data_IF_246955197880
#
_entry.id   IF_246955197880
#
_cell.length_a   1.000
_cell.length_b   1.000
_cell.length_c   1.000
_cell.angle_alpha   90.00
_cell.angle_beta   90.00
_cell.angle_gamma   90.00
#
_symmetry.space_group_name_H-M   'P 1'
#
loop_
_entity.id
_entity.type
_entity.pdbx_description
1 polymer ?
#
# COMPACT_ATOMS: atom_id res chain seq x y z
N UNK A 1 22.76 23.99 49.28
CA UNK A 1 22.99 24.44 48.31
C UNK A 1 22.65 23.49 46.99
N UNK A 2 21.47 22.46 46.62
CA UNK A 2 21.86 21.37 45.83
C UNK A 2 21.85 22.48 44.17
N UNK A 3 22.67 21.37 43.58
CA UNK A 3 22.27 22.19 42.28
C UNK A 3 21.36 20.76 41.60
N UNK A 4 20.00 21.52 41.65
CA UNK A 4 19.12 20.94 40.43
C UNK A 4 19.50 21.15 38.98
N UNK A 5 20.14 20.19 38.61
CA UNK A 5 21.14 20.01 37.03
C UNK A 5 21.05 18.66 36.60
N UNK A 6 19.44 18.26 37.28
CA UNK A 6 18.68 16.89 36.97
C UNK A 6 18.77 15.86 35.54
N UNK A 7 19.10 16.87 34.29
CA UNK A 7 18.70 16.42 33.48
C UNK A 7 20.08 16.72 32.06
N UNK A 8 20.79 15.76 32.13
CA UNK A 8 22.13 16.09 31.44
C UNK A 8 22.26 15.29 29.80
N UNK A 9 21.64 15.03 29.59
CA UNK A 9 21.25 14.06 28.08
C UNK A 9 20.49 13.20 27.95
N UNK A 10 20.00 13.51 27.03
CA UNK A 10 18.86 12.92 26.36
C UNK A 10 19.54 12.45 24.65
N UNK A 11 20.09 10.60 24.63
CA UNK A 11 19.90 9.88 23.83
C UNK A 11 18.94 9.15 23.58
N UNK A 12 18.55 9.24 22.10
CA UNK A 12 17.72 8.54 21.00
C UNK A 12 18.56 7.31 20.88
N UNK A 13 17.58 6.10 21.25
CA UNK A 13 17.79 4.96 20.65
C UNK A 13 17.85 4.56 19.29
N UNK A 14 17.23 5.20 18.64
CA UNK A 14 16.77 4.99 17.00
C UNK A 14 18.37 5.13 16.72
N UNK A 15 18.16 3.78 15.54
CA UNK A 15 19.41 3.49 14.87
C UNK A 15 18.59 3.50 13.48
N UNK A 16 18.49 4.32 12.38
CA UNK A 16 18.19 4.51 11.17
C UNK A 16 18.60 3.28 10.40
N UNK A 17 18.08 3.04 9.44
CA UNK A 17 18.51 2.75 7.91
C UNK A 17 18.83 0.81 7.80
N UNK A 18 18.47 0.15 8.93
CA UNK A 18 18.89 -1.24 8.53
C UNK A 18 17.08 -1.87 8.61
N UNK A 19 16.47 -1.90 7.67
CA UNK A 19 15.32 -2.81 7.49
C UNK A 19 14.92 -3.95 8.46
N UNK A 20 15.68 -4.91 8.15
CA UNK A 20 15.82 -5.97 8.69
C UNK A 20 17.12 -5.87 9.95
N UNK A 21 17.38 -5.33 10.40
CA UNK A 21 18.01 -4.93 11.61
C UNK A 21 17.46 -5.44 13.00
N UNK A 22 18.47 -6.05 13.90
CA UNK A 22 17.49 -5.43 15.12
C UNK A 22 16.99 -4.47 15.81
N UNK A 23 16.61 -3.47 15.09
CA UNK A 23 16.60 -1.95 15.70
C UNK A 23 14.76 -1.99 15.20
N UNK A 24 14.04 -2.68 15.77
CA UNK A 24 12.83 -3.19 16.16
C UNK A 24 12.08 -1.45 16.09
N UNK A 25 12.52 -0.77 16.91
CA UNK A 25 11.84 0.97 17.05
C UNK A 25 11.99 1.48 15.44
N UNK A 26 12.94 1.68 14.58
CA UNK A 26 12.53 1.79 13.79
C UNK A 26 11.42 1.36 12.82
N UNK A 27 11.13 -0.10 12.53
CA UNK A 27 10.34 -0.93 11.97
C UNK A 27 9.13 -0.69 12.42
N UNK A 28 8.80 -0.88 13.91
CA UNK A 28 7.94 -0.50 14.82
C UNK A 28 6.92 1.12 14.81
N UNK A 29 7.95 1.71 14.06
CA UNK A 29 7.46 3.59 13.91
C UNK A 29 7.47 3.82 15.49
N UNK A 30 8.53 3.68 16.71
CA UNK A 30 8.93 3.80 17.52
C UNK A 30 10.32 4.63 17.55
N UNK A 31 10.41 5.52 18.70
CA UNK A 31 11.77 5.79 19.71
C UNK A 31 11.65 5.85 20.77
N UNK A 32 12.24 5.28 21.18
CA UNK A 32 12.96 4.99 22.44
C UNK A 32 14.20 6.13 22.85
N UNK A 33 13.54 7.42 23.68
CA UNK A 33 14.65 8.36 24.32
C UNK A 33 15.15 7.99 26.25
N UNK A 34 16.34 8.08 26.35
CA UNK A 34 16.34 7.77 27.62
C UNK A 34 17.56 8.64 27.77
N UNK A 35 17.24 9.45 29.55
CA UNK A 35 18.22 10.22 29.85
C UNK A 35 17.68 10.11 31.66
N UNK A 36 18.73 10.42 32.27
CA UNK A 36 19.09 10.30 33.75
C UNK A 36 18.21 11.38 34.25
N UNK A 37 17.29 11.51 34.95
CA UNK A 37 16.47 12.58 36.17
C UNK A 37 16.67 11.65 37.08
N UNK A 38 16.38 12.97 38.21
CA UNK A 38 16.32 12.80 39.73
C UNK A 38 15.09 12.07 40.32
N UNK A 39 15.43 11.14 41.22
CA UNK A 39 13.69 10.84 41.65
C UNK A 39 13.19 11.52 42.17
N UNK A 40 13.28 12.80 42.50
CA UNK A 40 12.07 13.16 42.93
C UNK A 40 11.50 14.01 41.78
N UNK A 41 12.29 13.96 40.49
CA UNK A 41 11.68 14.90 38.99
C UNK A 41 10.76 13.75 38.59
N UNK A 42 10.72 12.06 38.56
CA UNK A 42 10.14 11.65 37.99
C UNK A 42 8.78 11.56 37.39
N UNK A 43 8.10 11.82 38.77
CA UNK A 43 6.48 11.81 38.31
C UNK A 43 6.28 12.62 37.83
N UNK A 44 7.34 14.19 37.29
CA UNK A 44 7.16 15.13 36.78
C UNK A 44 7.54 15.31 35.77
N UNK A 45 8.47 14.39 34.84
CA UNK A 45 8.79 14.10 33.77
C UNK A 45 8.01 13.74 32.90
N UNK A 46 8.48 13.90 32.22
CA UNK A 46 7.35 13.85 30.38
C UNK A 46 8.28 14.20 29.55
N UNK A 47 8.14 13.13 28.05
CA UNK A 47 8.51 14.34 27.03
C UNK A 47 7.19 14.50 25.89
N UNK A 48 7.63 15.26 25.25
CA UNK A 48 6.74 15.79 23.75
C UNK A 48 7.43 15.62 22.72
N UNK A 49 6.98 15.12 22.07
CA UNK A 49 7.60 15.16 20.22
C UNK A 49 6.69 15.80 19.39
N UNK A 50 6.38 15.96 18.17
CA UNK A 50 6.34 16.51 16.95
C UNK A 50 6.96 16.58 16.08
N UNK A 51 6.04 15.64 14.82
CA UNK A 51 6.73 16.15 13.39
C UNK A 51 7.26 17.68 13.05
N UNK A 52 8.64 17.92 12.56
CA UNK A 52 8.97 19.29 12.55
C UNK A 52 8.08 20.24 12.01
N UNK A 53 6.94 19.38 11.01
CA UNK A 53 5.85 20.51 9.84
C UNK A 53 4.55 20.14 10.79
N UNK A 54 4.55 19.77 11.88
CA UNK A 54 3.28 19.30 12.85
C UNK A 54 3.17 19.82 13.78
N UNK A 55 2.71 19.45 14.74
CA UNK A 55 1.86 20.11 16.19
C UNK A 55 2.52 19.24 17.61
N UNK A 56 2.57 19.90 18.23
CA UNK A 56 3.36 18.78 20.04
C UNK A 56 1.91 17.59 19.66
N UNK A 57 2.68 16.61 19.90
CA UNK A 57 2.04 15.38 20.69
C UNK A 57 1.70 15.55 22.04
N UNK A 58 0.66 14.41 22.51
CA UNK A 58 0.45 14.76 24.17
C UNK A 58 1.44 13.98 24.50
N UNK A 59 2.04 14.39 25.51
CA UNK A 59 2.73 14.15 26.34
C UNK A 59 3.08 12.99 26.64
N UNK A 60 4.30 11.83 26.66
CA UNK A 60 4.67 10.70 26.64
C UNK A 60 5.57 10.17 28.13
N UNK A 61 4.78 9.62 29.09
CA UNK A 61 5.10 9.06 30.56
C UNK A 61 6.31 8.23 30.13
N UNK A 62 7.11 7.92 30.96
CA UNK A 62 8.52 7.36 31.16
C UNK A 62 8.02 6.31 31.92
N UNK A 63 9.43 5.53 31.79
CA UNK A 63 9.77 4.78 33.75
C UNK A 63 10.73 5.01 33.81
N UNK A 64 11.36 4.84 34.91
CA UNK A 64 12.50 4.84 35.36
C UNK A 64 13.17 3.51 36.26
N UNK A 65 14.31 3.38 36.49
CA UNK A 65 15.48 2.61 36.89
C UNK A 65 15.39 2.88 37.60
N UNK A 66 15.38 2.70 39.08
CA UNK A 66 15.76 2.64 40.18
C UNK A 66 17.37 2.97 40.68
N UNK A 67 18.45 1.88 39.66
CA UNK A 67 19.26 1.77 40.60
C UNK A 67 20.41 2.64 39.43
N UNK A 68 19.90 3.20 38.66
CA UNK A 68 20.83 4.12 37.72
C UNK A 68 20.17 5.65 37.64
N UNK A 69 18.78 5.73 37.82
CA UNK A 69 17.96 7.01 37.84
C UNK A 69 17.80 7.09 36.20
N UNK A 70 18.46 6.14 35.82
CA UNK A 70 17.72 6.65 34.28
C UNK A 70 15.97 6.42 33.91
N UNK A 71 15.52 7.29 33.51
CA UNK A 71 14.32 7.81 32.41
C UNK A 71 14.27 7.37 31.44
N UNK A 72 13.35 6.40 30.57
CA UNK A 72 12.99 6.04 29.35
C UNK A 72 11.55 6.36 29.32
N UNK A 73 11.42 6.83 27.91
CA UNK A 73 10.08 7.36 27.51
C UNK A 73 9.95 6.60 25.84
N UNK A 74 8.61 6.04 25.26
CA UNK A 74 8.79 5.54 24.05
C UNK A 74 7.95 6.01 23.65
N UNK A 75 8.18 6.71 22.53
CA UNK A 75 7.47 6.80 21.22
C UNK A 75 6.38 6.15 20.42
N UNK A 76 5.37 6.41 20.46
CA UNK A 76 4.96 5.04 19.83
C UNK A 76 3.89 5.72 18.44
N UNK A 77 3.47 4.72 17.79
CA UNK A 77 2.42 4.89 16.87
C UNK A 77 1.10 4.56 17.74
N UNK A 78 -0.22 5.94 17.66
CA UNK A 78 -1.77 5.42 17.57
C UNK A 78 -2.52 5.13 16.21
N UNK A 79 -3.47 4.37 16.53
CA UNK A 79 -4.17 3.76 15.77
C UNK A 79 -5.36 4.38 16.28
N UNK A 80 -6.21 4.35 14.73
CA UNK A 80 -7.96 4.65 15.13
C UNK A 80 -8.46 3.10 15.88
N UNK A 81 -9.88 3.09 15.42
CA UNK A 81 -10.80 1.89 15.90
C UNK A 81 -10.25 1.10 14.95
N UNK A 82 -10.55 1.54 13.61
CA UNK A 82 -10.47 0.37 12.36
C UNK A 82 -8.96 -0.11 12.14
N UNK A 83 -8.21 0.49 12.93
CA UNK A 83 -6.57 -0.02 12.88
C UNK A 83 -6.34 0.78 11.71
N UNK A 84 -6.71 1.91 11.40
CA UNK A 84 -5.56 2.93 10.39
C UNK A 84 -4.60 3.70 11.36
N UNK A 85 -3.57 3.58 11.14
CA UNK A 85 -3.02 4.64 11.94
C UNK A 85 -3.24 6.41 11.60
N UNK A 86 -2.65 6.54 13.11
CA UNK A 86 -3.04 8.29 13.17
C UNK A 86 -1.81 9.26 12.54
N UNK A 87 -1.86 10.08 11.97
CA UNK A 87 -0.74 10.04 10.49
C UNK A 87 0.40 10.72 11.99
N UNK A 88 0.47 11.79 12.50
CA UNK A 88 1.03 12.40 13.10
C UNK A 88 1.48 11.78 14.46
N UNK A 89 1.53 10.31 14.97
CA UNK A 89 1.73 9.45 15.76
C UNK A 89 3.28 8.48 15.56
N UNK A 90 3.74 8.18 15.93
CA UNK A 90 5.21 7.82 16.28
C UNK A 90 6.02 8.10 15.48
N UNK A 91 7.10 7.54 15.09
CA UNK A 91 8.65 7.94 14.26
C UNK A 91 7.91 6.76 13.26
N UNK A 92 8.44 7.88 12.04
CA UNK A 92 8.44 7.23 10.67
C UNK A 92 9.45 7.84 9.19
N UNK A 93 10.09 6.85 8.45
CA UNK A 93 10.98 7.22 7.53
C UNK A 93 10.50 8.28 6.47
N UNK A 94 11.40 9.23 6.38
CA UNK A 94 11.26 10.25 5.72
C UNK A 94 10.50 11.83 5.87
N UNK A 95 10.60 11.42 7.69
CA UNK A 95 10.18 12.50 8.67
C UNK A 95 11.37 13.27 9.41
N UNK A 96 11.48 14.35 9.75
CA UNK A 96 12.11 14.89 11.26
C UNK A 96 11.46 15.45 12.19
N UNK A 97 11.78 15.07 13.48
CA UNK A 97 10.94 15.20 14.31
C UNK A 97 11.52 16.42 15.61
N UNK A 98 11.18 16.53 16.29
CA UNK A 98 11.82 17.66 17.42
C UNK A 98 11.15 16.39 18.47
N UNK A 99 12.00 16.66 19.74
CA UNK A 99 11.44 16.14 20.91
C UNK A 99 12.02 17.14 21.94
N UNK A 100 11.42 16.90 23.14
CA UNK A 100 11.63 17.90 24.94
C UNK A 100 11.38 16.84 25.75
N UNK A 101 12.24 17.18 26.40
CA UNK A 101 12.18 16.55 27.90
C UNK A 101 11.54 17.67 28.94
N UNK A 102 10.23 17.04 30.18
CA UNK A 102 9.86 18.64 30.28
C UNK A 102 9.38 17.79 31.44
N UNK A 103 9.69 18.34 32.64
CA UNK A 103 9.91 18.75 34.24
C UNK A 103 9.05 19.93 34.24
N UNK A 104 8.13 19.41 35.23
CA UNK A 104 6.98 20.18 35.99
C UNK A 104 6.86 21.77 34.71
N UNK A 105 6.53 21.05 33.58
CA UNK A 105 5.97 22.35 32.69
C UNK A 105 7.31 22.86 31.77
N UNK A 106 8.62 22.52 32.66
CA UNK A 106 9.59 23.54 31.86
C UNK A 106 10.43 22.55 31.23
N UNK A 107 10.52 23.16 29.75
CA UNK A 107 11.75 22.12 28.77
C UNK A 107 13.36 22.16 29.89
N UNK A 108 13.61 20.92 30.15
CA UNK A 108 15.02 20.93 30.55
C UNK A 108 16.08 20.27 29.24
N UNK A 109 15.41 19.47 28.59
CA UNK A 109 16.47 19.18 27.33
C UNK A 109 15.68 18.95 26.23
N UNK A 110 16.22 19.48 24.41
CA UNK A 110 15.53 19.13 23.75
C UNK A 110 16.85 18.30 22.45
N UNK A 111 15.96 18.30 21.39
CA UNK A 111 16.76 17.82 20.22
C UNK A 111 15.94 17.22 19.08
N UNK A 112 16.90 16.18 18.40
CA UNK A 112 15.83 15.95 16.90
C UNK A 112 16.01 14.52 16.55
N UNK A 113 14.85 13.97 15.89
CA UNK A 113 15.56 12.98 15.36
C UNK A 113 15.25 13.18 14.15
N UNK A 114 16.30 12.92 13.12
CA UNK A 114 16.52 12.93 11.37
C UNK A 114 16.03 11.77 10.68
N UNK A 115 14.83 11.67 10.30
CA UNK A 115 14.79 10.27 9.40
C UNK A 115 14.30 10.76 7.89
N UNK A 116 14.60 12.07 7.26
CA UNK A 116 14.44 12.59 6.23
C UNK A 116 15.12 11.76 5.22
N UNK A 117 16.47 10.86 5.11
CA UNK A 117 16.61 10.26 4.08
C UNK A 117 16.65 9.00 4.24
N UNK A 118 15.42 8.76 5.53
CA UNK A 118 15.28 6.69 5.62
C UNK A 118 14.17 6.17 4.87
N UNK A 119 14.08 5.73 4.01
CA UNK A 119 12.72 5.12 3.17
C UNK A 119 12.88 3.83 2.61
N UNK A 120 11.84 3.38 2.77
CA UNK A 120 11.50 1.61 2.49
C UNK A 120 11.97 1.55 0.52
N UNK A 121 11.92 0.59 0.43
CA UNK A 121 12.09 0.48 -1.27
C UNK A 121 11.03 0.94 -1.94
N UNK A 122 10.84 1.55 -2.84
CA UNK A 122 10.02 2.11 -3.83
C UNK A 122 9.39 0.95 -4.59
N UNK A 123 8.22 1.46 -4.76
CA UNK A 123 7.58 0.56 -5.46
C UNK A 123 7.97 0.53 -7.47
N UNK A 124 8.38 -0.49 -7.38
CA UNK A 124 9.29 -1.27 -8.78
C UNK A 124 8.07 -0.48 -9.94
N UNK A 125 8.88 0.76 -10.92
CA UNK A 125 8.30 1.38 -11.87
C UNK A 125 6.87 1.86 -11.28
N UNK A 126 6.95 2.24 -10.11
CA UNK A 126 5.82 3.02 -9.65
C UNK A 126 5.33 4.03 -10.82
N UNK A 127 6.45 5.03 -11.11
CA UNK A 127 5.78 6.22 -12.21
C UNK A 127 5.47 5.71 -13.73
N UNK A 128 5.57 4.69 -13.44
CA UNK A 128 4.87 3.57 -15.23
C UNK A 128 5.92 4.07 -16.72
N UNK A 129 6.76 4.64 -15.86
CA UNK A 129 8.16 5.07 -17.32
C UNK A 129 8.45 3.71 -18.46
N UNK A 130 8.86 3.04 -17.26
CA UNK A 130 9.07 1.54 -18.06
C UNK A 130 8.30 0.75 -18.62
N UNK A 131 8.49 0.16 -20.00
CA UNK A 131 6.95 -0.52 -20.81
C UNK A 131 8.41 -1.77 -21.40
N UNK A 132 7.81 -2.96 -21.94
CA UNK A 132 8.03 -3.58 -22.51
C UNK A 132 7.29 -4.19 -23.44
N UNK A 133 7.72 -5.07 -24.43
CA UNK A 133 6.62 -6.18 -25.15
C UNK A 133 7.13 -7.61 -25.39
N UNK A 134 6.16 -8.32 -25.04
CA UNK A 134 6.49 -9.29 -25.35
C UNK A 134 5.42 -10.44 -26.62
N UNK A 135 5.83 -11.59 -26.81
CA UNK A 135 4.70 -12.13 -27.73
C UNK A 135 3.77 -13.47 -26.60
N UNK A 136 2.82 -13.55 -26.43
CA UNK A 136 1.82 -14.68 -26.03
C UNK A 136 1.14 -15.27 -27.23
N UNK A 137 1.53 -16.75 -27.81
CA UNK A 137 0.66 -17.59 -28.33
C UNK A 137 0.93 -16.68 -30.13
N UNK A 138 0.09 -16.46 -30.56
CA UNK A 138 0.29 -15.87 -31.88
C UNK A 138 0.30 -14.35 -32.07
N UNK A 139 -0.04 -13.72 -30.83
CA UNK A 139 0.02 -11.96 -30.88
C UNK A 139 1.25 -11.60 -30.44
N UNK A 140 1.77 -10.91 -31.03
CA UNK A 140 2.84 -9.80 -31.20
C UNK A 140 2.93 -8.44 -29.99
N UNK A 141 3.91 -7.73 -29.54
CA UNK A 141 3.86 -6.82 -28.99
C UNK A 141 2.78 -6.57 -27.82
N UNK A 142 2.55 -7.78 -27.10
CA UNK A 142 1.49 -7.22 -26.40
C UNK A 142 2.68 -6.23 -24.97
N UNK A 143 2.06 -5.42 -24.28
CA UNK A 143 2.72 -4.56 -23.68
C UNK A 143 2.34 -4.53 -22.24
N UNK A 144 3.88 -4.73 -21.85
CA UNK A 144 3.42 -4.59 -19.89
C UNK A 144 4.26 -3.63 -19.24
N UNK A 145 4.17 -2.95 -18.39
CA UNK A 145 4.82 -1.82 -17.80
C UNK A 145 5.50 -1.92 -16.76
N UNK A 146 6.74 -3.10 -17.03
CA UNK A 146 8.36 -3.29 -16.69
C UNK A 146 9.10 -2.89 -17.81
N UNK A 147 10.39 -2.57 -17.28
CA UNK A 147 11.76 -2.74 -17.95
C UNK A 147 11.88 -4.11 -18.46
N UNK A 148 12.69 -4.21 -19.58
CA UNK A 148 13.08 -5.93 -20.11
C UNK A 148 13.38 -6.81 -19.12
N UNK A 149 12.50 -7.85 -19.12
CA UNK A 149 13.37 -8.71 -18.19
C UNK A 149 12.52 -8.32 -16.65
N UNK A 150 11.98 -8.10 -16.68
CA UNK A 150 11.19 -7.52 -15.00
C UNK A 150 9.87 -8.04 -15.27
N UNK A 151 9.34 -8.86 -14.24
CA UNK A 151 8.06 -9.18 -14.08
C UNK A 151 7.04 -8.75 -12.82
N UNK A 152 7.70 -7.53 -12.54
CA UNK A 152 7.03 -6.71 -11.14
C UNK A 152 5.49 -6.73 -11.50
N UNK A 153 5.17 -6.05 -12.34
CA UNK A 153 4.23 -5.68 -13.04
C UNK A 153 3.68 -6.62 -14.16
N UNK A 154 2.31 -6.81 -14.02
CA UNK A 154 1.66 -8.01 -15.48
C UNK A 154 0.12 -7.26 -15.87
N UNK A 155 -0.53 -7.47 -16.81
CA UNK A 155 -1.77 -7.52 -16.88
C UNK A 155 -2.60 -8.96 -17.19
N UNK A 156 -4.05 -8.78 -17.72
CA UNK A 156 -4.62 -9.83 -18.24
C UNK A 156 -4.47 -9.69 -19.63
N UNK A 157 -3.41 -8.89 -19.98
CA UNK A 157 -3.04 -9.20 -21.96
C UNK A 157 -3.14 -10.37 -22.16
N UNK A 158 -3.57 -10.97 -23.42
CA UNK A 158 -3.25 -12.58 -23.69
C UNK A 158 -3.19 -12.81 -25.29
N UNK A 159 -2.97 -13.94 -25.46
CA UNK A 159 -3.64 -13.65 -26.65
C UNK A 159 -4.41 -13.76 -27.34
N UNK A 160 -5.24 -13.52 -26.47
CA UNK A 160 -6.93 -13.23 -26.81
C UNK A 160 -7.56 -11.75 -26.78
N UNK A 161 -7.27 -11.46 -25.40
CA UNK A 161 -7.71 -10.16 -25.28
C UNK A 161 -6.32 -9.10 -24.74
N UNK A 162 -6.11 -8.47 -25.65
CA UNK A 162 -5.00 -7.47 -25.79
C UNK A 162 -5.93 -6.23 -25.68
N UNK A 163 -4.93 -5.22 -25.30
CA UNK A 163 -5.21 -4.06 -24.75
C UNK A 163 -6.13 -3.79 -23.44
N UNK A 164 -6.13 -5.02 -22.37
CA UNK A 164 -6.42 -4.34 -21.28
C UNK A 164 -5.72 -3.86 -20.22
N UNK A 165 -4.58 -3.70 -20.51
CA UNK A 165 -3.46 -2.74 -20.02
C UNK A 165 -2.79 -2.15 -20.96
N UNK A 166 -2.42 -0.76 -21.08
CA UNK A 166 -1.63 0.24 -22.33
C UNK A 166 -1.07 1.12 -21.78
N UNK A 167 0.22 1.41 -22.45
CA UNK A 167 1.26 2.29 -21.96
C UNK A 167 0.42 3.89 -23.02
N UNK A 168 0.17 4.89 -22.29
CA UNK A 168 -0.85 6.33 -22.73
C UNK A 168 -0.03 7.29 -22.32
N UNK A 169 0.28 8.49 -22.89
CA UNK A 169 0.60 9.92 -22.63
C UNK A 169 -0.16 10.75 -22.22
N UNK A 170 -1.07 10.33 -22.06
CA UNK A 170 -1.79 11.24 -20.91
C UNK A 170 -1.51 11.40 -19.48
N UNK A 171 -0.64 11.84 -19.09
CA UNK A 171 -0.45 12.06 -17.79
C UNK A 171 -0.96 13.07 -16.98
N UNK A 172 -0.82 13.08 -15.70
CA UNK A 172 -1.37 14.11 -14.91
C UNK A 172 -0.57 15.47 -14.91
N UNK A 173 -1.07 16.78 -14.55
CA UNK A 173 -0.81 17.86 -15.32
C UNK A 173 -0.30 18.21 -13.62
N UNK A 174 1.68 18.48 -13.71
CA UNK A 174 2.30 18.26 -12.71
C UNK A 174 3.11 17.15 -13.08
N UNK A 175 3.20 16.19 -13.51
CA UNK A 175 4.23 15.33 -13.28
C UNK A 175 5.19 15.69 -14.17
N UNK A 176 6.17 15.94 -13.84
CA UNK A 176 7.38 16.87 -14.22
C UNK A 176 8.68 15.84 -14.54
N UNK A 177 8.70 14.51 -14.29
CA UNK A 177 9.59 13.75 -14.06
C UNK A 177 9.13 12.09 -15.13
N UNK A 178 7.91 12.09 -15.70
CA UNK A 178 7.08 10.97 -16.44
C UNK A 178 6.59 11.51 -17.62
N UNK A 179 6.54 10.62 -18.70
CA UNK A 179 5.94 10.63 -19.82
C UNK A 179 4.88 10.19 -20.21
N UNK A 180 4.67 9.17 -19.30
CA UNK A 180 3.66 7.53 -19.42
C UNK A 180 2.64 7.58 -18.29
N UNK A 181 1.49 6.66 -18.50
CA UNK A 181 1.14 6.38 -17.29
C UNK A 181 0.34 4.60 -17.98
N UNK A 182 0.03 4.06 -17.05
CA UNK A 182 -0.27 3.34 -17.65
C UNK A 182 -2.61 3.20 -17.93
N UNK A 183 -3.27 2.82 -18.32
CA UNK A 183 -4.20 3.33 -18.88
C UNK A 183 -5.35 1.97 -19.12
N UNK A 184 -6.25 1.53 -18.48
CA UNK A 184 -6.67 -0.08 -18.12
C UNK A 184 -8.23 0.91 -18.91
N UNK A 185 -8.67 -0.38 -19.92
CA UNK A 185 -9.72 -0.61 -20.86
C UNK A 185 -10.13 -2.24 -20.69
N UNK A 186 -11.47 -2.06 -20.81
CA UNK A 186 -11.72 -3.30 -20.75
C UNK A 186 -12.23 -3.52 -21.89
N UNK A 187 -12.37 -4.70 -22.46
CA UNK A 187 -12.47 -5.52 -23.85
C UNK A 187 -13.64 -6.87 -23.69
N UNK A 188 -14.66 -6.57 -24.79
CA UNK A 188 -15.45 -7.37 -24.96
C UNK A 188 -15.21 -8.27 -26.38
N UNK A 189 -14.91 -9.67 -25.86
CA UNK A 189 -14.73 -10.54 -27.49
C UNK A 189 -15.88 -11.41 -27.13
N UNK A 190 -16.09 -11.74 -28.34
CA UNK A 190 -17.17 -12.75 -28.89
C UNK A 190 -16.46 -14.06 -29.36
N UNK A 191 -16.83 -15.07 -28.84
CA UNK A 191 -16.74 -16.63 -29.03
C UNK A 191 -18.03 -16.67 -29.69
N UNK A 192 -18.19 -17.04 -31.00
CA UNK A 192 -19.35 -17.12 -31.73
C UNK A 192 -21.07 -16.44 -31.40
N UNK A 193 -21.88 -16.51 -30.59
CA UNK A 193 -22.69 -16.06 -29.88
C UNK A 193 -22.26 -15.53 -28.52
N UNK A 194 -21.13 -16.07 -28.03
CA UNK A 194 -20.94 -15.96 -26.63
C UNK A 194 -20.21 -14.78 -26.18
N UNK A 195 -20.77 -13.44 -25.71
CA UNK A 195 -19.72 -12.22 -25.17
C UNK A 195 -19.24 -12.29 -24.16
N UNK A 196 -17.78 -12.52 -24.10
CA UNK A 196 -17.08 -12.39 -23.03
C UNK A 196 -16.18 -11.33 -22.27
N UNK A 197 -16.87 -10.40 -21.22
CA UNK A 197 -16.26 -8.82 -20.76
C UNK A 197 -14.84 -9.02 -20.33
N UNK A 198 -13.74 -8.33 -20.54
CA UNK A 198 -12.80 -8.75 -19.85
C UNK A 198 -12.42 -7.13 -19.61
N UNK A 199 -12.47 -6.75 -18.01
CA UNK A 199 -11.96 -5.57 -17.27
C UNK A 199 -10.46 -5.40 -18.06
N UNK A 200 -10.32 -4.21 -17.74
CA UNK A 200 -8.96 -3.44 -17.96
C UNK A 200 -8.15 -3.66 -16.46
N UNK A 201 -6.93 -4.22 -16.47
CA UNK A 201 -6.52 -4.36 -15.28
C UNK A 201 -4.70 -4.32 -15.45
N UNK A 202 -4.19 -4.25 -14.77
CA UNK A 202 -2.89 -4.34 -13.86
C UNK A 202 -2.80 -4.26 -12.36
N UNK A 203 -1.60 -5.17 -12.18
CA UNK A 203 -1.34 -5.62 -10.94
C UNK A 203 -0.19 -6.48 -10.72
N UNK A 204 0.70 -6.31 -9.49
CA UNK A 204 1.83 -7.20 -9.65
C UNK A 204 1.91 -9.12 -9.37
N UNK A 205 2.46 -9.33 -10.00
CA UNK A 205 2.31 -10.77 -9.81
C UNK A 205 2.93 -11.28 -11.56
N UNK A 206 1.71 -12.53 -11.52
CA UNK A 206 1.84 -13.22 -13.25
C UNK A 206 0.57 -13.56 -14.15
N UNK A 207 0.88 -13.67 -15.05
CA UNK A 207 -0.44 -14.02 -15.73
C UNK A 207 0.07 -15.01 -16.94
N UNK A 208 -0.85 -16.58 -16.47
CA UNK A 208 -0.79 -17.78 -17.08
C UNK A 208 -1.64 -18.17 -18.11
N UNK A 209 -1.15 -17.65 -19.09
CA UNK A 209 -2.44 -17.80 -20.68
C UNK A 209 -2.18 -19.56 -20.81
N UNK A 210 -3.53 -19.99 -20.49
CA UNK A 210 -3.81 -21.93 -20.72
C UNK A 210 -5.10 -21.47 -22.04
N UNK A 211 -4.43 -22.47 -23.21
CA UNK A 211 -5.67 -22.59 -24.57
C UNK A 211 -6.79 -23.51 -24.07
N UNK A 212 -7.73 -23.47 -23.91
CA UNK A 212 -8.69 -24.16 -23.42
C UNK A 212 -9.18 -25.12 -24.53
N UNK A 213 -10.44 -26.31 -24.19
CA UNK A 213 -10.17 -27.45 -25.04
C UNK A 213 -11.00 -27.38 -26.08
N UNK A 214 -11.82 -25.85 -26.48
CA UNK A 214 -12.78 -25.72 -27.51
C UNK A 214 -11.83 -23.98 -28.57
N UNK A 215 -10.77 -23.88 -28.15
CA UNK A 215 -10.41 -22.63 -28.92
C UNK A 215 -10.41 -21.55 -27.97
N UNK A 216 -10.62 -21.70 -26.67
CA UNK A 216 -11.07 -20.68 -25.89
C UNK A 216 -9.76 -20.54 -25.20
N UNK A 217 -8.95 -19.47 -25.10
CA UNK A 217 -7.92 -18.55 -24.04
C UNK A 217 -8.46 -18.69 -22.76
N UNK A 218 -8.14 -18.86 -21.49
CA UNK A 218 -8.16 -18.31 -20.87
C UNK A 218 -7.08 -18.39 -20.09
N UNK A 219 -6.99 -17.90 -18.57
CA UNK A 219 -5.81 -17.16 -18.08
C UNK A 219 -6.63 -17.30 -16.31
N UNK A 220 -5.30 -17.55 -16.19
CA UNK A 220 -4.66 -17.50 -14.59
C UNK A 220 -4.03 -16.40 -13.90
N UNK A 221 -4.43 -15.34 -13.10
CA UNK A 221 -3.79 -14.38 -12.74
C UNK A 221 -3.89 -14.80 -11.27
N UNK A 222 -1.98 -14.71 -11.11
CA UNK A 222 -1.25 -15.05 -9.84
C UNK A 222 -1.10 -13.85 -9.52
N UNK A 223 -1.60 -13.12 -8.21
CA UNK A 223 -0.97 -12.07 -7.39
C UNK A 223 -0.30 -12.45 -6.30
N UNK A 224 0.72 -11.24 -6.63
CA UNK A 224 1.61 -11.28 -5.70
C UNK A 224 3.32 -11.21 -6.31
N UNK A 225 3.99 -9.73 -6.14
CA UNK A 225 5.66 -9.88 -6.07
C UNK A 225 6.59 -10.10 -5.06
N UNK A 226 7.64 -10.71 -5.65
CA UNK A 226 8.58 -10.34 -4.23
C UNK A 226 8.72 -8.73 -4.25
N UNK A 227 8.50 -8.75 -2.23
CA UNK A 227 8.50 -7.71 -1.64
C UNK A 227 9.77 -7.62 -0.37
N UNK A 228 10.42 -6.39 -0.26
CA UNK A 228 11.72 -6.52 0.50
C UNK A 228 11.10 -6.01 1.93
N UNK A 229 9.82 -6.09 2.06
CA UNK A 229 9.20 -4.91 3.48
C UNK A 229 10.18 -4.24 4.58
N UNK A 230 10.91 -3.16 3.60
CA UNK A 230 11.74 -2.44 4.52
C UNK A 230 11.31 -1.41 5.55
N UNK A 231 9.95 -1.17 5.32
CA UNK A 231 9.69 0.25 6.12
C UNK A 231 8.02 0.05 6.36
N UNK A 232 7.40 0.16 7.27
CA UNK A 232 5.97 0.35 7.38
C UNK A 232 5.01 1.74 6.76
N UNK A 233 4.55 1.36 5.55
CA UNK A 233 3.61 2.10 5.25
C UNK A 233 2.33 2.94 5.92
N UNK A 234 2.06 3.55 5.60
CA UNK A 234 0.52 3.95 6.48
C UNK A 234 0.12 4.27 5.24
N UNK A 235 -0.03 3.96 4.16
CA UNK A 235 -0.83 4.15 2.87
C UNK A 235 -0.49 4.23 1.59
N UNK A 236 -1.38 3.69 0.37
CA UNK A 236 -0.44 3.61 -0.85
C UNK A 236 -1.13 4.94 -1.32
N UNK A 237 -0.03 5.90 -2.32
CA UNK A 237 -0.54 7.26 -2.61
C UNK A 237 -0.42 6.67 -3.91
N UNK A 238 -1.59 7.59 -4.70
CA UNK A 238 -1.29 6.98 -6.35
C UNK A 238 -2.18 8.36 -7.22
N UNK A 239 -1.80 8.11 -8.35
CA UNK A 239 -2.42 9.45 -9.40
C UNK A 239 -3.46 8.35 -9.99
N UNK A 240 -4.63 8.90 -10.17
CA UNK A 240 -5.48 7.92 -10.70
C UNK A 240 -6.55 9.37 -11.55
N UNK A 241 -7.01 8.56 -12.95
CA UNK A 241 -8.46 9.28 -13.86
C UNK A 241 -9.25 8.08 -13.68
N UNK A 242 -10.48 8.45 -13.31
CA UNK A 242 -11.37 7.16 -13.84
C UNK A 242 -12.75 7.77 -14.23
N UNK A 243 -13.36 7.03 -15.28
CA UNK A 243 -14.67 7.01 -16.13
C UNK A 243 -15.17 5.78 -15.76
N UNK A 244 -16.88 5.69 -15.03
CA UNK A 244 -17.21 5.03 -14.48
C UNK A 244 -19.07 4.74 -15.11
N UNK A 245 -19.14 3.76 -15.40
CA UNK A 245 -20.38 3.93 -16.01
C UNK A 245 -21.14 2.38 -15.40
N UNK A 246 -22.24 2.58 -15.70
CA UNK A 246 -23.67 1.39 -15.29
C UNK A 246 -23.18 0.06 -16.39
N UNK A 247 -23.35 -1.06 -15.16
CA UNK A 247 -23.07 -2.25 -15.60
C UNK A 247 -23.84 -2.48 -17.50
N UNK A 248 -23.08 -3.16 -18.26
CA UNK A 248 -23.11 -3.45 -19.69
C UNK A 248 -23.78 -5.20 -19.78
N UNK A 249 -22.84 -5.56 -18.89
CA UNK A 249 -22.37 -7.18 -19.20
C UNK A 249 -22.60 -7.85 -17.97
N UNK A 250 -23.47 -8.48 -17.41
CA UNK A 250 -23.90 -8.89 -16.09
C UNK A 250 -23.28 -10.24 -15.86
N UNK A 251 -22.42 -11.25 -16.67
CA UNK A 251 -22.21 -12.64 -16.67
C UNK A 251 -22.39 -12.56 -15.64
N UNK A 252 -21.63 -13.65 -14.52
CA UNK A 252 -22.17 -14.47 -13.89
C UNK A 252 -22.56 -13.77 -12.70
N UNK A 253 -22.83 -12.63 -12.52
CA UNK A 253 -23.47 -11.61 -11.40
C UNK A 253 -25.45 -11.05 -11.87
N UNK A 254 -25.43 -11.79 -12.48
CA UNK A 254 -26.94 -11.52 -13.35
C UNK A 254 -28.04 -11.74 -12.80
N UNK A 255 -27.89 -12.34 -11.52
CA UNK A 255 -29.22 -13.06 -10.64
C UNK A 255 -28.93 -11.44 -9.09
N UNK A 256 -27.66 -11.02 -9.18
CA UNK A 256 -27.26 -9.89 -7.84
C UNK A 256 -27.18 -8.67 -8.47
N UNK A 257 -27.04 -8.47 -9.72
CA UNK A 257 -27.01 -6.66 -10.21
C UNK A 257 -27.81 -7.14 -11.36
N UNK A 258 -28.00 -5.57 -11.99
CA UNK A 258 -28.73 -4.88 -12.89
C UNK A 258 -27.80 -4.39 -13.65
N UNK A 259 -28.61 -4.24 -14.81
CA UNK A 259 -27.94 -2.40 -15.52
C UNK A 259 -28.05 -1.22 -15.53
N UNK A 260 -28.48 -1.11 -14.21
CA UNK A 260 -28.68 0.12 -13.49
C UNK A 260 -27.79 0.84 -12.35
N UNK A 261 -26.94 -0.53 -11.78
CA UNK A 261 -25.67 -0.68 -11.40
C UNK A 261 -24.50 0.16 -11.68
N UNK A 262 -24.19 0.51 -11.11
CA UNK A 262 -22.40 1.09 -11.35
C UNK A 262 -21.63 -0.31 -11.29
N UNK A 263 -20.80 0.08 -12.17
CA UNK A 263 -19.62 -1.06 -12.25
C UNK A 263 -18.37 -0.55 -11.72
N UNK A 264 -17.76 -0.58 -10.62
CA UNK A 264 -17.14 0.76 -10.10
C UNK A 264 -15.64 0.23 -10.55
N UNK A 265 -14.70 1.03 -10.84
CA UNK A 265 -13.77 1.04 -10.76
C UNK A 265 -12.73 0.84 -9.31
N UNK A 266 -11.35 -0.08 -9.55
CA UNK A 266 -10.79 -0.36 -8.01
C UNK A 266 -9.18 -0.65 -8.02
N UNK A 267 -8.75 0.25 -6.83
CA UNK A 267 -7.17 -0.20 -6.92
C UNK A 267 -7.12 -0.65 -5.60
N UNK A 268 -6.85 -1.89 -5.32
CA UNK A 268 -6.22 -1.78 -3.72
C UNK A 268 -4.15 -2.57 -3.71
N UNK A 269 -4.21 -2.43 -2.44
CA UNK A 269 -2.80 -3.23 -2.13
C UNK A 269 -2.71 -3.73 -1.27
N UNK A 270 -2.02 -5.04 -0.80
CA UNK A 270 -2.31 -6.08 0.09
C UNK A 270 -0.54 -5.93 0.65
N UNK A 271 -0.40 -6.29 1.64
CA UNK A 271 1.20 -7.02 2.05
C UNK A 271 0.52 -8.67 2.46
N UNK A 272 1.50 -9.31 1.70
CA UNK A 272 1.38 -10.85 2.47
C UNK A 272 2.35 -11.21 2.74
N UNK A 273 2.02 -12.45 3.83
CA UNK A 273 3.12 -12.99 4.74
C UNK A 273 3.24 -14.32 4.25
N UNK A 274 4.01 -14.23 2.52
CA UNK A 274 4.16 -15.44 1.83
C UNK A 274 5.07 -15.41 0.87
N UNK A 275 5.79 -16.75 0.60
CA UNK A 275 6.80 -16.15 -0.85
C UNK A 275 6.20 -17.02 -2.04
N UNK A 276 4.54 -17.25 -1.89
CA UNK A 276 4.14 -17.62 -3.30
C UNK A 276 2.78 -16.71 -3.16
N UNK A 277 2.73 -16.83 -4.71
CA UNK A 277 1.22 -15.93 -5.42
C UNK A 277 0.44 -16.64 -5.16
N UNK A 278 -1.02 -15.72 -5.13
CA UNK A 278 -2.16 -16.47 -4.77
C UNK A 278 -2.54 -15.95 -5.87
N UNK A 279 -3.34 -17.74 -6.39
CA UNK A 279 -3.76 -17.43 -7.89
C UNK A 279 -5.61 -16.84 -7.26
N UNK A 280 -6.25 -16.44 -8.53
CA UNK A 280 -7.72 -15.70 -8.89
C UNK A 280 -8.22 -17.20 -8.76
N UNK A 281 -8.21 -18.20 -8.98
CA UNK A 281 -9.05 -19.38 -9.16
C UNK A 281 -9.47 -20.04 -7.81
N UNK A 282 -8.24 -20.39 -6.60
CA UNK A 282 -8.66 -20.70 -5.80
C UNK A 282 -8.50 -20.33 -4.28
N UNK A 283 -8.20 -18.50 -4.53
CA UNK A 283 -8.34 -17.88 -3.13
C UNK A 283 -8.27 -16.29 -3.21
N UNK A 284 -9.22 -15.91 -4.23
CA UNK A 284 -9.65 -14.53 -4.77
C UNK A 284 -10.68 -14.32 -3.57
N UNK A 285 -11.51 -15.15 -3.17
CA UNK A 285 -12.15 -14.68 -1.56
C UNK A 285 -12.22 -13.59 -1.07
N UNK A 286 -11.10 -13.71 -0.81
CA UNK A 286 -10.60 -12.51 0.60
C UNK A 286 -9.53 -11.87 -0.11
N UNK A 287 -9.28 -11.58 -1.40
CA UNK A 287 -8.30 -10.90 -1.86
C UNK A 287 -9.10 -9.85 -2.66
N UNK A 288 -10.71 -10.18 -3.58
CA UNK A 288 -10.66 -9.48 -4.37
C UNK A 288 -11.98 -8.54 -3.90
N UNK A 289 -12.42 -9.09 -3.17
CA UNK A 289 -13.60 -8.44 -2.53
C UNK A 289 -14.90 -8.50 -3.69
N UNK A 290 -14.51 -9.04 -4.67
CA UNK A 290 -15.25 -9.49 -5.79
C UNK A 290 -16.28 -10.30 -5.87
N UNK A 291 -16.21 -11.11 -4.70
CA UNK A 291 -17.25 -12.51 -4.50
C UNK A 291 -18.13 -11.41 -3.40
N UNK A 292 -17.98 -10.62 -2.97
CA UNK A 292 -18.80 -9.31 -2.16
C UNK A 292 -19.44 -8.58 -2.69
N UNK A 293 -20.72 -8.28 -2.97
CA UNK A 293 -21.16 -7.43 -3.55
C UNK A 293 -21.19 -6.30 -2.74
N UNK A 294 -21.15 -6.11 -1.58
CA UNK A 294 -20.89 -5.00 -0.87
C UNK A 294 -19.47 -4.61 -0.63
N UNK A 295 -18.68 -5.32 -0.95
CA UNK A 295 -17.69 -4.86 -1.52
C UNK A 295 -16.21 -4.75 -0.15
N UNK A 296 -16.87 -4.86 0.74
CA UNK A 296 -16.09 -4.74 1.78
C UNK A 296 -14.98 -6.30 1.58
N UNK A 297 -13.55 -5.84 1.44
CA UNK A 297 -12.33 -6.73 1.92
C UNK A 297 -12.58 -7.27 3.45
N UNK A 298 -12.45 -8.43 3.66
CA UNK A 298 -12.22 -8.51 5.14
C UNK A 298 -10.73 -9.45 5.48
N UNK A 299 -9.98 -8.03 5.92
CA UNK A 299 -8.86 -8.59 6.41
C UNK A 299 -8.09 -9.58 7.48
N UNK A 300 -9.24 -10.21 7.82
CA UNK A 300 -9.55 -11.30 8.92
C UNK A 300 -9.17 -12.41 8.51
N UNK A 301 -9.73 -12.56 7.34
CA UNK A 301 -8.82 -13.56 6.23
C UNK A 301 -7.47 -14.30 6.34
N UNK A 302 -7.29 -14.93 7.48
CA UNK A 302 -5.85 -15.06 7.85
C UNK A 302 -5.55 -16.32 6.99
N UNK A 303 -6.33 -17.14 5.89
CA UNK A 303 -5.79 -18.17 5.98
C UNK A 303 -4.98 -18.08 4.59
N UNK A 304 -4.61 -16.97 4.14
CA UNK A 304 -3.86 -16.22 2.75
C UNK A 304 -2.70 -15.54 3.52
N UNK A 305 -2.73 -15.40 4.93
CA UNK A 305 -1.53 -14.32 5.34
C UNK A 305 -1.44 -12.99 4.91
N UNK A 306 -2.75 -12.43 5.13
CA UNK A 306 -2.69 -10.96 4.74
C UNK A 306 -2.30 -10.58 6.12
N UNK A 307 -0.95 -9.38 5.99
CA UNK A 307 -0.38 -8.50 6.63
C UNK A 307 -1.20 -7.88 7.21
N UNK A 308 -1.49 -6.76 5.91
CA UNK A 308 -2.04 -5.25 5.57
C UNK A 308 -2.52 -5.51 4.26
N UNK A 309 -3.35 -3.99 4.38
CA UNK A 309 -4.28 -4.16 3.04
C UNK A 309 -4.96 -2.78 2.86
N UNK A 310 -5.13 -2.08 1.89
CA UNK A 310 -6.00 -0.96 1.56
C UNK A 310 -7.21 -1.23 0.25
N UNK A 311 -7.87 -0.19 0.40
CA UNK A 311 -8.59 -0.30 -0.89
C UNK A 311 -10.03 0.48 -1.00
N UNK A 312 -9.44 1.14 -1.97
CA UNK A 312 -10.58 1.99 -3.06
C UNK A 312 -10.86 1.74 -4.25
N UNK A 313 -12.44 2.27 -4.00
CA UNK A 313 -13.17 2.26 -4.91
C UNK A 313 -13.99 3.56 -5.72
N UNK A 314 -14.00 3.66 -7.03
CA UNK A 314 -14.41 4.68 -7.82
C UNK A 314 -15.82 4.23 -8.25
N UNK A 315 -16.72 4.93 -7.50
CA UNK A 315 -18.06 4.64 -7.53
C UNK A 315 -19.06 5.99 -8.48
N UNK A 316 -17.64 6.78 -9.02
CA UNK A 316 -18.30 7.72 -10.02
C UNK A 316 -17.00 8.03 -10.67
N UNK A 317 -17.21 8.82 -11.98
CA UNK A 317 -16.37 9.68 -12.67
C UNK A 317 -15.49 10.17 -11.86
N UNK A 318 -14.09 10.37 -12.00
CA UNK A 318 -13.05 11.86 -11.36
C UNK A 318 -13.57 12.47 -12.35
N UNK A 319 -12.97 13.77 -11.80
CA UNK A 319 -13.21 15.73 -12.68
C UNK A 319 -11.37 15.33 -12.69
N UNK A 320 -10.83 14.47 -13.36
CA UNK A 320 -9.88 14.65 -14.11
C UNK A 320 -9.00 13.57 -12.91
N UNK A 321 -7.58 13.83 -13.26
CA UNK A 321 -6.35 13.70 -12.68
C UNK A 321 -6.93 14.05 -11.00
N UNK A 322 -6.74 13.19 -10.11
CA UNK A 322 -6.44 12.81 -8.43
C UNK A 322 -5.59 12.36 -7.89
N UNK A 323 -4.98 12.54 -7.17
CA UNK A 323 -4.27 12.07 -5.97
C UNK A 323 -5.19 11.28 -5.02
N UNK A 324 -5.03 9.47 -5.18
CA UNK A 324 -5.61 9.11 -3.80
C UNK A 324 -4.81 8.12 -2.77
N UNK A 325 -4.97 8.36 -2.31
CA UNK A 325 -4.23 7.98 -0.59
C UNK A 325 -5.15 6.70 -0.35
N UNK A 326 -4.97 5.36 -0.03
CA UNK A 326 -5.33 4.86 0.68
C UNK A 326 -4.73 4.26 1.47
N UNK A 327 -5.24 4.52 2.81
CA UNK A 327 -4.51 4.18 4.28
C UNK A 327 -4.19 2.56 4.17
N UNK A 328 -3.25 2.01 4.64
CA UNK A 328 -3.02 1.14 4.94
C UNK A 328 -3.32 0.17 6.51
N UNK A 329 -4.58 -0.73 6.51
CA UNK A 329 -4.96 -1.23 7.44
C UNK A 329 -4.07 -2.39 7.90
N UNK A 330 -3.24 -2.50 8.85
CA UNK A 330 -2.70 -3.83 9.97
C UNK A 330 -2.90 -4.93 10.40
N UNK A 331 -3.12 -5.76 10.46
CA UNK A 331 -3.82 -7.20 11.05
C UNK A 331 -3.45 -7.43 12.23
N UNK A 332 -2.08 -7.20 12.46
CA UNK A 332 -1.64 -7.03 13.47
C UNK A 332 -0.46 -5.77 13.54
N UNK A 333 -1.00 -5.13 14.52
CA UNK A 333 -0.37 -3.90 14.50
C UNK A 333 1.20 -3.66 15.28
N UNK A 334 1.73 -4.95 15.61
CA UNK A 334 2.75 -4.99 16.09
C UNK A 334 3.99 -5.90 15.23
N UNK A 335 3.20 -6.34 14.40
CA UNK A 335 3.67 -7.41 13.42
C UNK A 335 5.50 -6.62 13.08
N UNK A 336 6.27 -7.02 12.95
CA UNK A 336 7.51 -6.95 12.94
C UNK A 336 8.58 -7.80 11.42
N UNK A 337 8.81 -7.54 10.45
CA UNK A 337 9.33 -8.21 9.44
C UNK A 337 10.33 -9.67 10.01
N UNK A 338 10.82 -10.75 9.15
CA UNK A 338 11.23 -11.50 9.96
C UNK A 338 12.09 -11.74 8.90
N UNK A 339 13.85 -11.59 8.54
CA UNK A 339 14.59 -11.59 8.24
C UNK A 339 14.93 -12.48 6.87
N UNK A 340 14.37 -13.33 7.41
CA UNK A 340 14.59 -14.72 7.03
C UNK A 340 13.09 -15.28 6.12
N UNK A 341 12.56 -14.03 5.97
CA UNK A 341 11.05 -14.86 5.71
C UNK A 341 10.91 -13.62 4.17
N UNK A 342 10.58 -14.30 3.46
CA UNK A 342 9.92 -13.91 1.96
C UNK A 342 8.10 -13.35 2.16
N UNK A 343 8.07 -12.09 1.61
CA UNK A 343 7.05 -11.40 1.62
C UNK A 343 6.48 -10.95 0.02
N UNK A 344 5.02 -10.81 0.06
CA UNK A 344 4.56 -10.27 -1.52
C UNK A 344 4.08 -9.23 -1.25
N UNK A 345 3.74 -8.49 -2.31
CA UNK A 345 3.26 -7.15 -2.66
C UNK A 345 2.16 -7.62 -3.41
N UNK A 346 0.71 -7.31 -3.22
CA UNK A 346 -0.09 -7.09 -4.09
C UNK A 346 -0.76 -5.53 -4.38
N UNK A 347 -0.16 -5.33 -5.46
CA UNK A 347 -1.02 -4.47 -6.25
C UNK A 347 -2.12 -4.37 -7.12
N UNK A 348 -3.37 -4.04 -7.41
CA UNK A 348 -4.38 -4.33 -7.94
C UNK A 348 -4.98 -3.22 -8.50
N UNK A 349 -5.21 -2.96 -9.87
CA UNK A 349 -6.34 -1.87 -10.72
C UNK A 349 -6.59 -2.94 -11.81
N UNK A 350 -8.12 -2.02 -11.61
CA UNK A 350 -9.11 -3.27 -12.59
C UNK A 350 -10.25 -1.04 -12.80
N UNK A 351 -10.31 -1.60 -14.22
CA UNK A 351 -11.56 -0.59 -14.65
C UNK A 351 -12.76 -0.80 -14.28
N UNK A 352 -13.14 -2.30 -13.81
CA UNK A 352 -14.63 -2.91 -13.10
C UNK A 352 -14.22 -4.36 -12.15
N UNK A 353 -14.48 -3.61 -11.28
CA UNK A 353 -14.16 -4.30 -9.79
C UNK A 353 -14.94 -5.84 -10.11
N UNK A 354 -16.18 -6.15 -10.96
CA UNK A 354 -16.49 -7.52 -10.97
C UNK A 354 -16.08 -8.04 -12.07
N UNK A 355 -14.52 -7.36 -13.18
CA UNK A 355 -14.25 -8.08 -13.81
C UNK A 355 -14.27 -10.10 -13.87
N UNK A 356 -13.73 -10.24 -12.75
CA UNK A 356 -13.77 -11.74 -12.43
C UNK A 356 -15.26 -12.26 -12.63
N UNK A 357 -16.42 -12.10 -13.06
CA UNK A 357 -17.29 -13.16 -12.92
C UNK A 357 -17.53 -12.32 -14.00
N UNK A 358 -16.61 -11.71 -15.19
CA UNK A 358 -17.31 -10.85 -16.81
C UNK A 358 -18.54 -10.51 -16.85
N UNK A 359 -17.98 -9.71 -15.92
CA UNK A 359 -19.38 -8.45 -15.47
C UNK A 359 -18.89 -7.03 -15.32
N UNK A 360 -19.13 -6.13 -16.15
CA UNK A 360 -18.87 -4.56 -16.16
C UNK A 360 -19.28 -4.04 -17.32
N UNK A 361 -18.94 -2.58 -16.98
CA UNK A 361 -19.26 -1.65 -18.49
C UNK A 361 -18.06 -1.39 -19.47
N UNK A 362 -18.68 -1.59 -20.57
CA UNK A 362 -17.36 -0.99 -21.89
C UNK A 362 -16.96 0.15 -21.93
N UNK A 363 -17.67 1.12 -21.43
CA UNK A 363 -17.19 2.46 -21.18
C UNK A 363 -16.54 2.72 -20.47
N UNK A 364 -15.95 1.91 -19.06
CA UNK A 364 -15.15 2.13 -17.94
C UNK A 364 -13.86 2.25 -18.70
N UNK A 365 -13.24 3.30 -17.68
CA UNK A 365 -11.61 3.39 -17.80
C UNK A 365 -10.76 3.61 -16.84
N UNK A 366 -9.57 3.36 -16.64
CA UNK A 366 -8.56 3.29 -15.31
C UNK A 366 -7.34 4.13 -15.74
N UNK A 367 -6.66 5.22 -15.44
CA UNK A 367 -5.51 5.54 -15.93
C UNK A 367 -5.12 5.63 -14.17
N UNK A 368 -3.57 5.29 -14.15
CA UNK A 368 -2.81 5.26 -13.05
C UNK A 368 -1.31 5.62 -13.17
N UNK A 369 -0.96 6.10 -12.44
CA UNK A 369 0.28 6.47 -12.67
C UNK A 369 1.03 6.79 -10.92
N UNK A 370 2.53 7.26 -11.10
CA UNK A 370 2.97 7.39 -9.72
C UNK A 370 2.35 7.05 -8.08
N UNK A 371 2.81 5.48 -8.56
CA UNK A 371 2.31 4.76 -6.80
C UNK A 371 3.44 4.82 -5.88
N UNK A 372 3.79 5.31 -5.25
CA UNK A 372 4.07 5.36 -3.89
C UNK A 372 3.88 5.18 -2.69
N UNK A 373 4.73 4.89 -1.79
CA UNK A 373 4.57 4.89 -0.39
C UNK A 373 4.44 5.83 0.72
N UNK A 374 3.43 6.21 1.90
CA UNK A 374 3.53 7.08 2.52
C UNK A 374 4.01 6.86 3.59
N UNK A 375 4.30 6.97 4.54
CA UNK A 375 4.82 6.91 5.69
C UNK A 375 4.60 8.00 6.98
#
# INVERSE_FOLDING_TARGET
MCIRDSAKTIASAITPGAAYNDDANFWTNTATLACVVAPEDFQHTTVEYKRTDGTWQAAVKGTQNAEDGTFTATISSAYNADNTMISETGIRPGHRYEYRLVIDGTTKASGTIDLTAEKGDPIQNGGMEDWSTTTLGSNKNIVYPNASGNSFWTSGNNGQTTGLCTKNENIWIGNTSGSYCAYLKPNLTSIGSIKIFAAGNLFTGSFDYTVSIFGWSGGTASFGSPYAWTARPTALRVKARATVGNIQTLGAKKNELSTSDISPARIFVCICDRDTRIDNVSQTKALSGEYNISGTFEPSDTGIGILAYGDHKFTASTDGWQTITIPIVYNDRDATPIPSKAYNIMISCSSDCYGAFFCGSQSNELYVDDFEWVY
#
